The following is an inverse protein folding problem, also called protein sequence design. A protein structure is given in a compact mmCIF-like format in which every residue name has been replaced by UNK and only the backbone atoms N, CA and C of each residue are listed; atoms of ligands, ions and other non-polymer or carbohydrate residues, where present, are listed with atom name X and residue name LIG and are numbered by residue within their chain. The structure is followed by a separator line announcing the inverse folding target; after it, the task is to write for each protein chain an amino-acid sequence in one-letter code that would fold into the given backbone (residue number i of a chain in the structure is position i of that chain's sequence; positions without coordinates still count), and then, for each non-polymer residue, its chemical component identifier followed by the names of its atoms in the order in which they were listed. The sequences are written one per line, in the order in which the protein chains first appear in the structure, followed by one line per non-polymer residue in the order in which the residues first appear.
data_IF_884755291444
#
_entry.id   IF_884755291444
#
_cell.length_a   1.000
_cell.length_b   1.000
_cell.length_c   1.000
_cell.angle_alpha   90.00
_cell.angle_beta   90.00
_cell.angle_gamma   90.00
#
_symmetry.space_group_name_H-M   'P 1'
#
loop_
_entity.id
_entity.type
_entity.pdbx_description
1 polymer ?
#
# COMPACT_ATOMS: atom_id res chain seq x y z
N UNK A 1 -6.32 -19.01 -38.69
CA UNK A 1 -6.18 -18.89 -37.31
C UNK A 1 -5.19 -17.38 -36.83
N UNK A 2 -3.97 -17.26 -37.60
CA UNK A 2 -3.27 -16.35 -38.41
C UNK A 2 -3.66 -14.65 -38.01
N UNK A 3 -5.16 -14.55 -38.72
CA UNK A 3 -5.55 -13.19 -38.50
C UNK A 3 -6.32 -12.56 -36.97
N UNK A 4 -6.74 -13.91 -36.11
CA UNK A 4 -6.82 -13.63 -34.53
C UNK A 4 -5.42 -13.33 -33.93
N UNK A 5 -4.48 -14.09 -33.82
CA UNK A 5 -3.43 -14.11 -33.40
C UNK A 5 -2.70 -12.62 -33.31
N UNK A 6 -2.62 -12.57 -34.44
CA UNK A 6 -2.23 -10.69 -35.10
C UNK A 6 -3.52 -9.51 -34.17
N UNK A 7 -4.45 -9.98 -34.57
CA UNK A 7 -5.57 -9.24 -33.51
C UNK A 7 -5.17 -8.87 -32.33
N UNK A 8 -4.92 -9.88 -31.79
CA UNK A 8 -5.06 -9.70 -29.91
C UNK A 8 -3.25 -9.35 -29.98
N UNK A 9 -2.68 -9.43 -30.32
CA UNK A 9 -1.34 -8.80 -30.21
C UNK A 9 -1.31 -7.01 -30.46
N UNK A 10 -1.95 -6.73 -31.67
CA UNK A 10 -2.46 -5.14 -31.81
C UNK A 10 -3.21 -4.77 -30.84
N UNK A 11 -4.30 -5.57 -30.26
CA UNK A 11 -5.02 -4.87 -29.15
C UNK A 11 -4.20 -4.66 -27.55
N UNK A 12 -2.65 -5.52 -27.42
CA UNK A 12 -2.63 -5.69 -26.73
C UNK A 12 -1.65 -4.49 -26.83
N UNK A 13 -1.01 -4.21 -27.93
CA UNK A 13 -0.06 -3.01 -28.33
C UNK A 13 -0.94 -1.34 -27.86
N UNK A 14 -1.94 -1.49 -28.63
CA UNK A 14 -3.01 -0.52 -28.55
C UNK A 14 -3.71 0.09 -27.01
N UNK A 15 -3.71 -0.89 -25.85
CA UNK A 15 -3.85 -0.66 -24.32
C UNK A 15 -2.79 -0.47 -23.68
N UNK A 16 -1.57 -0.37 -24.27
CA UNK A 16 -0.16 -0.37 -23.84
C UNK A 16 -0.10 1.48 -24.10
N UNK A 17 -0.28 1.78 -25.23
CA UNK A 17 -0.24 3.20 -25.76
C UNK A 17 -1.39 3.96 -25.14
N UNK A 18 -2.55 3.49 -25.09
CA UNK A 18 -3.53 3.82 -23.64
C UNK A 18 -3.28 4.11 -22.54
N UNK A 19 -2.11 3.36 -21.82
CA UNK A 19 -2.06 3.34 -20.79
C UNK A 19 -1.13 4.26 -20.74
N UNK A 20 -0.22 4.59 -21.35
CA UNK A 20 1.27 5.57 -21.25
C UNK A 20 0.63 7.01 -21.68
N UNK A 21 -0.34 7.17 -22.16
CA UNK A 21 -0.76 8.42 -22.84
C UNK A 21 -2.54 8.82 -21.77
N UNK A 22 -3.11 7.97 -21.14
CA UNK A 22 -4.72 8.23 -20.67
C UNK A 22 -4.32 8.07 -19.42
N UNK A 23 -3.63 6.87 -18.54
CA UNK A 23 -3.62 6.64 -17.42
C UNK A 23 -2.75 7.19 -16.08
N UNK A 24 -2.71 8.67 -16.35
CA UNK A 24 -2.50 9.60 -15.41
C UNK A 24 -0.91 9.42 -14.76
N UNK A 25 0.05 8.69 -16.44
CA UNK A 25 1.17 8.78 -16.15
C UNK A 25 1.88 7.40 -15.00
N UNK A 26 1.18 6.89 -14.44
CA UNK A 26 1.27 5.91 -13.15
C UNK A 26 2.38 5.77 -13.36
N UNK A 27 3.08 4.83 -14.91
CA UNK A 27 4.08 4.41 -14.77
C UNK A 27 5.83 5.22 -13.90
N UNK A 28 5.31 7.09 -13.85
CA UNK A 28 6.45 7.46 -13.31
C UNK A 28 6.60 7.47 -11.78
N UNK A 29 7.71 7.70 -11.24
CA UNK A 29 7.80 7.42 -9.50
C UNK A 29 8.19 9.46 -9.23
N UNK A 30 7.25 10.10 -9.26
CA UNK A 30 8.07 11.63 -9.52
C UNK A 30 7.02 11.85 -8.40
N UNK A 31 5.81 11.57 -7.68
CA UNK A 31 5.04 11.75 -6.18
C UNK A 31 5.59 10.98 -5.57
N UNK A 32 6.74 11.72 -4.93
CA UNK A 32 7.52 11.72 -3.89
C UNK A 32 7.13 12.34 -2.16
N UNK A 33 7.86 12.41 -1.36
CA UNK A 33 7.66 13.16 -0.27
C UNK A 33 9.52 13.67 -0.08
N UNK A 34 9.37 15.10 -0.67
CA UNK A 34 10.42 16.00 -0.99
C UNK A 34 11.40 15.98 0.46
N UNK A 35 12.64 16.42 0.45
CA UNK A 35 13.40 17.21 1.38
C UNK A 35 13.75 18.18 1.17
N UNK A 36 13.97 19.43 2.67
CA UNK A 36 14.67 20.77 1.52
C UNK A 36 13.30 21.75 1.88
N UNK A 37 12.32 21.63 2.13
CA UNK A 37 11.46 22.54 2.89
C UNK A 37 11.81 23.36 3.74
N UNK A 38 11.48 24.86 3.92
CA UNK A 38 11.91 26.05 5.25
C UNK A 38 11.04 25.19 6.50
N UNK A 39 11.18 25.47 7.21
CA UNK A 39 10.26 25.02 8.41
C UNK A 39 9.06 25.53 8.82
N UNK A 40 7.72 25.03 9.32
CA UNK A 40 6.64 25.18 9.62
C UNK A 40 7.05 26.86 10.75
N UNK A 41 6.20 27.93 10.74
CA UNK A 41 6.00 28.77 11.71
C UNK A 41 5.77 28.56 13.16
N UNK A 42 4.49 27.11 12.81
CA UNK A 42 3.75 26.57 13.91
C UNK A 42 3.59 24.96 13.55
N UNK A 43 4.14 24.12 14.72
CA UNK A 43 4.19 22.84 14.15
C UNK A 43 2.82 22.11 15.93
N UNK A 44 2.14 21.56 14.83
CA UNK A 44 0.91 21.16 15.65
C UNK A 44 1.36 20.21 15.94
N UNK A 45 0.02 19.87 17.68
CA UNK A 45 0.40 18.32 18.38
C UNK A 45 -0.22 17.47 17.27
N UNK A 46 0.53 16.02 17.55
CA UNK A 46 0.56 14.75 16.64
C UNK A 46 0.42 13.69 17.50
N UNK A 47 -0.85 12.62 17.44
CA UNK A 47 -0.68 11.16 17.86
C UNK A 47 -0.43 10.36 16.62
N UNK A 48 0.75 9.62 17.56
CA UNK A 48 1.15 8.62 16.57
C UNK A 48 0.25 7.24 17.02
N UNK A 49 -0.24 6.58 15.92
CA UNK A 49 -1.28 5.35 16.50
C UNK A 49 -0.50 4.22 16.29
N UNK A 50 -0.24 3.15 16.62
CA UNK A 50 0.46 1.68 15.74
C UNK A 50 -0.21 0.42 16.41
N UNK A 51 -1.42 -0.13 15.42
CA UNK A 51 -1.73 -1.53 15.95
C UNK A 51 -0.47 -2.41 16.27
N UNK A 52 -0.77 -3.51 17.35
CA UNK A 52 0.57 -4.21 17.21
C UNK A 52 -0.26 -5.25 17.55
N UNK A 53 0.13 -6.71 17.13
CA UNK A 53 0.22 -8.29 17.29
C UNK A 53 0.91 -9.01 17.19
N UNK A 54 1.61 -9.69 18.16
CA UNK A 54 2.86 -10.34 17.71
C UNK A 54 3.93 -9.91 16.63
N UNK A 55 4.40 -8.76 17.27
CA UNK A 55 5.19 -7.72 16.56
C UNK A 55 6.71 -7.72 17.46
N UNK A 56 7.03 -8.58 18.25
CA UNK A 56 8.30 -8.49 18.88
C UNK A 56 9.45 -8.26 18.35
N UNK A 57 9.77 -9.04 17.45
CA UNK A 57 11.08 -8.73 16.22
C UNK A 57 11.16 -7.70 15.30
N UNK A 58 10.35 -6.69 15.28
CA UNK A 58 10.18 -5.30 14.76
C UNK A 58 9.82 -4.40 15.38
N UNK A 59 8.64 -4.28 16.50
CA UNK A 59 8.49 -3.23 17.01
C UNK A 59 9.12 -2.33 17.67
N UNK A 60 10.54 -2.82 18.28
CA UNK A 60 11.79 -2.02 18.91
C UNK A 60 12.31 -1.23 17.73
N UNK A 61 12.22 -1.77 16.54
CA UNK A 61 12.84 -0.86 15.53
C UNK A 61 12.18 0.33 15.15
N UNK A 62 10.80 0.00 15.18
CA UNK A 62 9.85 0.77 14.75
C UNK A 62 10.13 2.15 15.98
N UNK A 63 9.39 1.55 16.75
CA UNK A 63 9.52 2.37 18.01
C UNK A 63 10.59 3.45 18.10
N UNK A 64 11.85 3.11 17.99
CA UNK A 64 13.04 3.55 18.30
C UNK A 64 13.06 4.93 16.95
N UNK A 65 12.84 4.42 16.16
CA UNK A 65 12.57 5.14 14.95
C UNK A 65 11.54 6.75 15.31
N UNK A 66 10.33 5.98 15.75
CA UNK A 66 9.67 7.33 15.57
C UNK A 66 9.63 7.92 17.09
N UNK A 67 10.01 7.70 18.14
CA UNK A 67 10.36 7.99 19.26
C UNK A 67 11.93 8.98 19.09
N UNK A 68 12.44 8.60 17.69
CA UNK A 68 13.72 9.75 17.28
C UNK A 68 13.78 10.59 16.41
N UNK A 69 12.55 11.06 16.35
CA UNK A 69 11.92 12.30 15.09
C UNK A 69 12.79 13.33 15.83
N UNK A 70 12.89 14.09 14.61
CA UNK A 70 13.22 15.34 14.33
C UNK A 70 12.11 16.53 14.90
N UNK A 71 10.58 16.02 15.10
CA UNK A 71 9.56 16.94 15.25
C UNK A 71 9.89 17.94 16.28
N UNK A 72 9.46 19.16 16.17
CA UNK A 72 9.68 20.58 16.65
C UNK A 72 8.62 20.45 17.69
N UNK A 73 7.69 20.05 17.04
CA UNK A 73 5.66 20.28 17.91
C UNK A 73 6.00 18.72 19.24
N UNK A 74 4.76 18.61 19.69
CA UNK A 74 4.38 18.01 20.33
C UNK A 74 3.78 16.67 19.47
N UNK A 75 4.60 15.75 20.57
CA UNK A 75 3.63 14.29 19.93
C UNK A 75 3.69 13.33 21.44
N UNK A 76 2.93 12.09 21.23
CA UNK A 76 2.74 11.09 21.73
C UNK A 76 2.39 9.78 21.32
N UNK A 77 3.36 8.83 21.21
CA UNK A 77 2.99 7.97 20.75
C UNK A 77 1.83 6.59 21.35
N UNK A 78 1.00 6.42 20.95
CA UNK A 78 0.20 4.92 21.29
C UNK A 78 0.16 3.49 20.86
N UNK A 79 0.52 3.22 21.20
CA UNK A 79 0.73 1.63 20.88
C UNK A 79 -0.86 0.75 21.53
N UNK A 80 -1.14 0.17 20.48
CA UNK A 80 -2.43 -0.84 20.65
C UNK A 80 -2.38 -1.59 20.66
N UNK A 81 -1.61 -2.81 21.40
CA UNK A 81 -1.56 -4.28 21.46
C UNK A 81 -2.79 -4.99 21.96
N UNK A 82 -3.17 -6.08 20.24
CA UNK A 82 -3.85 -6.38 20.04
C UNK A 82 -3.81 -7.80 20.64
N UNK A 83 -3.61 -8.30 21.61
CA UNK A 83 -3.51 -9.36 21.98
C UNK A 83 -2.37 -9.95 22.15
N UNK A 84 -1.21 -9.97 21.96
CA UNK A 84 0.17 -10.52 21.99
C UNK A 84 0.71 -11.47 23.11
N UNK A 85 0.74 -12.07 22.83
CA UNK A 85 1.87 -13.34 23.66
C UNK A 85 3.24 -13.65 23.04
N UNK A 86 3.73 -12.97 22.41
CA UNK A 86 4.97 -13.01 22.30
C UNK A 86 5.86 -12.07 22.81
N UNK A 87 5.58 -11.04 23.62
CA UNK A 87 6.25 -10.13 24.32
C UNK A 87 6.10 -8.78 23.99
N UNK A 88 6.02 -8.81 22.76
CA UNK A 88 5.59 -7.57 22.31
C UNK A 88 5.61 -5.66 22.91
N UNK A 89 4.41 -5.98 23.91
CA UNK A 89 4.32 -4.42 24.98
C UNK A 89 5.49 -4.55 25.83
N UNK A 90 6.11 -6.03 26.30
CA UNK A 90 7.65 -5.52 26.86
C UNK A 90 8.66 -5.18 26.38
N UNK A 91 8.51 -5.48 24.84
CA UNK A 91 9.82 -4.87 24.29
C UNK A 91 9.12 -3.39 23.84
N UNK A 92 8.51 -2.88 23.34
CA UNK A 92 7.95 -1.61 23.64
C UNK A 92 8.44 -0.46 24.25
N UNK A 93 7.85 -1.24 26.02
CA UNK A 93 8.42 -0.13 26.74
C UNK A 93 9.78 -0.07 27.24
N UNK A 94 10.24 -1.18 26.96
CA UNK A 94 11.97 -1.49 27.54
C UNK A 94 12.34 -0.43 26.67
N UNK A 95 12.15 -0.67 24.98
CA UNK A 95 12.61 0.07 23.86
C UNK A 95 12.58 2.18 24.40
N UNK A 96 11.19 2.32 24.80
CA UNK A 96 11.27 3.62 25.25
C UNK A 96 11.31 3.80 26.44
N UNK A 97 12.10 3.33 27.51
CA UNK A 97 12.66 3.30 28.54
C UNK A 97 13.83 3.69 28.45
N UNK A 98 14.54 2.82 27.51
CA UNK A 98 16.35 3.13 27.01
C UNK A 98 16.50 4.55 26.26
N UNK A 99 15.50 4.68 25.87
CA UNK A 99 15.86 5.99 25.20
C UNK A 99 15.27 6.84 26.03
N UNK A 100 15.01 7.04 27.52
CA UNK A 100 14.26 8.19 28.44
C UNK A 100 13.20 8.75 27.82
N UNK A 101 12.50 7.89 27.02
CA UNK A 101 10.99 8.61 26.41
C UNK A 101 9.85 7.86 26.68
N UNK A 102 9.86 6.82 27.83
CA UNK A 102 8.73 6.56 28.81
C UNK A 102 7.52 7.30 28.65
N UNK A 103 7.38 8.26 29.00
CA UNK A 103 6.49 9.41 29.43
C UNK A 103 5.87 9.51 27.70
N UNK A 104 6.38 9.35 27.16
CA UNK A 104 5.89 9.77 25.40
C UNK A 104 5.38 8.49 24.68
N UNK A 105 5.42 7.32 25.29
CA UNK A 105 4.61 6.17 24.56
C UNK A 105 3.80 5.96 25.59
N UNK A 106 2.73 5.53 25.46
CA UNK A 106 1.74 4.97 25.88
C UNK A 106 1.11 3.51 25.35
N UNK A 107 0.91 2.53 26.20
CA UNK A 107 0.83 1.46 26.32
C UNK A 107 -0.89 0.99 26.12
N UNK A 108 -1.87 0.42 25.31
CA UNK A 108 -2.85 0.31 25.48
C UNK A 108 -3.01 -1.34 25.07
N UNK A 109 -4.06 -2.00 26.35
CA UNK A 109 -4.40 -3.47 26.20
C UNK A 109 -5.53 -2.95 24.77
N UNK A 110 -5.82 -3.92 23.37
CA UNK A 110 -7.10 -4.14 22.92
C UNK A 110 -8.31 -4.41 23.81
N UNK A 111 -9.11 -4.14 23.42
CA UNK A 111 -10.76 -4.60 24.00
C UNK A 111 -10.93 -5.94 22.93
N UNK A 112 -11.37 -6.95 23.66
CA UNK A 112 -12.16 -8.07 22.30
C UNK A 112 -12.94 -7.76 21.34
N UNK A 113 -12.67 -8.31 20.44
CA UNK A 113 -12.65 -8.44 19.04
C UNK A 113 -14.13 -8.10 18.61
N UNK A 114 -15.08 -6.98 18.53
CA UNK A 114 -16.68 -7.00 18.45
C UNK A 114 -16.65 -7.60 17.07
N UNK A 115 -18.05 -8.21 16.95
CA UNK A 115 -18.48 -9.03 15.41
C UNK A 115 -18.35 -7.72 14.34
N UNK A 116 -18.36 -8.32 13.20
CA UNK A 116 -17.96 -7.22 11.93
C UNK A 116 -16.58 -6.61 11.99
N UNK A 117 -15.57 -6.94 12.62
CA UNK A 117 -14.28 -5.62 13.06
C UNK A 117 -13.25 -6.77 12.54
N UNK A 118 -12.17 -6.07 11.63
CA UNK A 118 -10.53 -6.45 11.57
C UNK A 118 -10.13 -6.04 12.47
N UNK A 119 -9.00 -7.29 13.19
CA UNK A 119 -8.30 -6.71 14.12
C UNK A 119 -7.34 -5.53 14.15
N UNK A 120 -7.04 -5.36 12.55
CA UNK A 120 -6.29 -3.79 12.66
C UNK A 120 -6.79 -2.89 12.78
N UNK A 121 -8.41 -2.62 12.26
CA UNK A 121 -8.95 -2.10 12.53
C UNK A 121 -9.77 -1.54 13.75
N UNK A 122 -10.06 -2.56 14.48
CA UNK A 122 -10.32 -2.25 15.81
C UNK A 122 -9.14 -1.79 16.79
N UNK A 123 -8.07 -2.23 16.90
CA UNK A 123 -6.93 -1.57 17.04
C UNK A 123 -6.32 0.33 16.83
N UNK A 124 -6.69 -0.02 16.09
CA UNK A 124 -6.66 1.62 15.48
C UNK A 124 -7.69 2.58 15.55
N UNK A 125 -9.04 2.09 15.79
CA UNK A 125 -10.26 2.75 16.20
C UNK A 125 -10.42 3.09 17.42
N UNK A 126 -9.57 1.93 18.98
CA UNK A 126 -9.64 2.20 19.87
C UNK A 126 -8.34 3.47 20.42
N UNK A 127 -7.10 3.10 19.46
CA UNK A 127 -6.30 4.13 19.73
C UNK A 127 -6.43 5.79 18.90
N UNK A 128 -7.08 5.43 18.24
CA UNK A 128 -7.70 7.43 17.47
C UNK A 128 -8.52 7.57 18.26
N UNK A 129 -9.71 6.77 19.22
CA UNK A 129 -10.55 7.62 20.10
C UNK A 129 -9.33 7.85 21.37
N UNK A 130 -8.50 6.65 21.90
CA UNK A 130 -8.00 7.65 23.32
C UNK A 130 -7.16 8.89 22.70
N UNK A 131 -6.50 8.87 21.42
CA UNK A 131 -5.73 9.76 20.94
C UNK A 131 -6.69 11.15 21.12
N UNK A 132 -8.41 11.28 21.29
CA UNK A 132 -8.77 12.60 21.13
C UNK A 132 -9.52 12.62 22.37
N UNK A 133 -9.13 12.01 23.89
CA UNK A 133 -9.54 12.07 24.97
C UNK A 133 -8.50 12.78 25.21
N UNK A 134 -7.10 12.32 24.98
CA UNK A 134 -5.83 12.99 25.61
C UNK A 134 -6.17 14.88 25.31
N UNK A 135 -5.55 15.33 26.59
CA UNK A 135 -5.37 16.75 26.70
C UNK A 135 -4.49 17.42 25.51
N UNK A 136 -3.40 16.79 25.20
CA UNK A 136 -2.77 17.20 23.81
C UNK A 136 -3.55 17.56 22.78
N UNK A 137 -5.16 16.94 22.26
CA UNK A 137 -6.06 17.91 21.13
C UNK A 137 -5.07 17.42 19.85
N UNK A 138 -4.57 16.28 19.74
CA UNK A 138 -3.89 16.59 18.51
C UNK A 138 -4.61 16.92 16.85
N UNK A 139 -3.64 17.86 16.16
CA UNK A 139 -4.32 18.35 15.03
C UNK A 139 -4.51 17.06 13.79
N UNK A 140 -3.04 16.38 13.93
CA UNK A 140 -3.28 15.10 13.09
C UNK A 140 -3.24 13.79 13.86
N UNK A 141 -3.50 12.74 13.35
CA UNK A 141 -3.27 11.53 13.65
C UNK A 141 -2.43 10.61 12.69
N UNK A 142 -1.19 10.01 13.03
CA UNK A 142 -0.07 9.17 12.10
C UNK A 142 -0.09 7.91 12.68
N UNK A 143 -1.09 7.13 11.55
CA UNK A 143 -1.62 5.83 11.31
C UNK A 143 -0.11 4.77 11.40
N UNK A 144 0.52 3.85 11.62
CA UNK A 144 1.55 3.29 11.60
C UNK A 144 1.62 1.93 11.60
N UNK A 145 1.85 1.05 10.87
CA UNK A 145 2.35 -0.34 10.87
C UNK A 145 3.43 -0.66 11.85
N UNK A 146 3.04 -1.91 13.08
CA UNK A 146 4.40 -2.19 13.81
C UNK A 146 5.97 -2.21 12.88
N UNK A 147 5.63 -2.85 11.64
CA UNK A 147 6.95 -3.08 10.93
C UNK A 147 7.26 -1.90 10.16
N UNK A 148 7.56 -0.46 10.60
CA UNK A 148 8.06 0.31 9.68
C UNK A 148 9.11 0.76 9.91
N UNK A 149 9.31 1.32 9.47
CA UNK A 149 11.43 2.02 10.37
C UNK A 149 10.72 3.42 9.38
N UNK A 150 10.89 4.66 9.89
CA UNK A 150 10.88 6.20 9.84
C UNK A 150 11.89 6.50 9.91
N UNK A 151 12.06 6.79 8.65
CA UNK A 151 13.36 8.49 8.60
C UNK A 151 13.15 9.32 9.60
N UNK A 152 14.19 9.92 10.61
CA UNK A 152 13.95 11.03 11.19
C UNK A 152 12.85 12.28 10.90
N UNK A 153 13.17 12.87 9.93
CA UNK A 153 12.24 13.41 9.31
C UNK A 153 10.90 13.54 8.69
N UNK A 154 10.80 12.11 9.02
CA UNK A 154 9.57 11.48 8.27
C UNK A 154 8.08 12.11 8.80
N UNK A 155 7.98 12.39 10.20
CA UNK A 155 6.35 13.37 10.83
C UNK A 155 6.80 14.58 10.60
N UNK A 156 8.10 15.40 10.84
CA UNK A 156 8.42 16.86 10.38
C UNK A 156 7.74 16.68 8.87
N UNK A 157 8.52 15.86 7.80
CA UNK A 157 8.18 16.41 6.39
C UNK A 157 6.80 15.93 6.10
N UNK A 158 5.74 14.90 6.69
CA UNK A 158 4.25 14.75 6.29
C UNK A 158 3.60 15.91 6.79
N UNK A 159 3.77 16.55 8.48
CA UNK A 159 2.93 17.86 8.53
C UNK A 159 3.79 19.27 7.94
N UNK A 160 4.76 19.03 7.54
CA UNK A 160 4.98 19.99 6.35
C UNK A 160 4.30 20.70 5.34
N UNK A 161 4.01 18.95 4.65
CA UNK A 161 3.24 18.71 3.66
C UNK A 161 1.73 18.96 3.88
N UNK A 162 1.51 17.81 4.71
CA UNK A 162 0.33 18.23 4.97
C UNK A 162 -1.01 19.86 5.44
N UNK A 163 0.43 20.36 6.54
CA UNK A 163 -0.34 21.74 5.97
C UNK A 163 -0.02 22.87 5.03
N UNK A 164 0.96 22.60 4.97
CA UNK A 164 1.31 23.37 3.07
C UNK A 164 0.45 23.40 1.87
N UNK A 165 -0.16 22.09 1.55
CA UNK A 165 -1.16 21.67 0.43
C UNK A 165 -2.34 21.98 1.05
N UNK A 166 -2.97 21.84 2.43
CA UNK A 166 -4.02 21.59 3.60
C UNK A 166 -4.67 20.49 2.93
N UNK A 167 -4.40 19.78 3.41
CA UNK A 167 -4.37 17.98 3.04
C UNK A 167 -5.01 17.62 4.07
N UNK A 168 -6.31 16.54 4.02
CA UNK A 168 -6.75 15.94 5.17
C UNK A 168 -6.06 14.73 5.04
N UNK A 169 -5.42 14.34 4.45
CA UNK A 169 -4.32 13.35 4.30
C UNK A 169 -3.58 13.10 3.58
N UNK A 170 -2.14 12.66 4.21
CA UNK A 170 -1.16 12.38 3.36
C UNK A 170 -0.65 10.92 4.12
N UNK A 171 -0.61 10.11 3.05
CA UNK A 171 -0.14 8.53 2.70
C UNK A 171 1.14 8.18 1.76
N UNK A 172 1.94 7.30 2.57
CA UNK A 172 3.85 7.12 1.68
C UNK A 172 3.17 5.57 1.66
N UNK A 173 3.31 5.61 0.36
CA UNK A 173 3.81 4.03 -0.06
C UNK A 173 5.17 4.01 0.23
N UNK A 174 5.54 3.07 1.65
CA UNK A 174 6.87 3.09 2.25
C UNK A 174 7.87 2.18 1.49
N UNK A 175 8.90 2.30 1.32
CA UNK A 175 9.95 1.30 0.87
C UNK A 175 9.48 0.29 1.15
N UNK A 176 9.67 -0.62 0.21
CA UNK A 176 8.81 -2.06 0.59
C UNK A 176 10.64 -2.39 0.27
N UNK A 177 10.80 -3.64 1.48
CA UNK A 177 12.28 -4.52 1.07
C UNK A 177 12.13 -5.29 -0.05
N UNK A 178 13.51 -4.70 -0.73
CA UNK A 178 14.05 -5.45 -2.44
C UNK A 178 15.10 -6.32 -2.29
N UNK A 179 15.24 -7.35 -1.40
CA UNK A 179 16.51 -7.75 -1.29
C UNK A 179 16.98 -9.12 -2.17
N UNK A 180 16.12 -10.06 -1.40
CA UNK A 180 15.45 -11.42 -1.98
C UNK A 180 15.49 -11.43 -3.79
N UNK A 181 15.59 -12.52 -4.41
CA UNK A 181 15.22 -12.92 -5.54
C UNK A 181 13.46 -12.41 -5.98
N UNK A 182 13.18 -13.44 -5.10
CA UNK A 182 11.49 -13.03 -4.86
C UNK A 182 11.33 -11.77 -4.64
N UNK A 183 11.30 -11.24 -4.35
CA UNK A 183 11.44 -9.74 -3.47
C UNK A 183 11.62 -8.46 -4.89
N UNK A 184 12.85 -8.87 -5.28
CA UNK A 184 13.25 -8.23 -6.46
C UNK A 184 12.26 -8.56 -7.82
N UNK A 185 12.03 -9.61 -8.20
CA UNK A 185 11.28 -9.95 -9.45
C UNK A 185 9.57 -9.34 -8.66
N UNK A 186 9.14 -9.75 -7.66
CA UNK A 186 7.83 -9.45 -7.20
C UNK A 186 7.27 -8.02 -6.74
N UNK A 187 8.49 -7.49 -5.84
CA UNK A 187 8.23 -6.32 -5.23
C UNK A 187 7.72 -4.82 -6.33
N UNK A 188 8.36 -4.93 -6.80
CA UNK A 188 8.58 -3.37 -7.55
C UNK A 188 7.28 -4.17 -8.44
N UNK A 189 6.99 -4.78 -9.38
CA UNK A 189 5.69 -5.54 -9.66
C UNK A 189 4.30 -4.74 -9.27
N UNK A 190 4.01 -5.17 -7.74
CA UNK A 190 3.33 -4.86 -6.79
C UNK A 190 3.02 -2.55 -6.78
N UNK A 191 4.57 -2.45 -6.76
CA UNK A 191 4.74 -0.93 -6.84
C UNK A 191 3.51 -0.40 -7.85
N UNK A 192 4.26 -1.20 -9.29
CA UNK A 192 3.63 -0.68 -10.61
C UNK A 192 1.85 -1.06 -10.51
N UNK A 193 1.39 -1.98 -10.45
CA UNK A 193 0.61 -2.48 -10.63
C UNK A 193 -0.52 -1.65 -9.60
N UNK A 194 -0.16 -1.71 -8.53
CA UNK A 194 -0.65 -0.70 -7.89
C UNK A 194 -0.88 0.62 -8.03
N UNK A 195 -0.14 1.48 -8.98
CA UNK A 195 0.22 2.89 -9.51
C UNK A 195 -0.83 3.05 -10.48
N UNK A 196 -0.65 1.41 -11.25
CA UNK A 196 -1.72 1.31 -12.30
C UNK A 196 -3.44 1.53 -12.28
N UNK A 197 -3.66 0.28 -10.99
CA UNK A 197 -4.75 0.87 -10.11
C UNK A 197 -5.21 2.34 -10.21
N UNK A 198 -4.26 3.04 -9.19
CA UNK A 198 -4.61 4.02 -8.30
C UNK A 198 -3.55 5.45 -8.97
N UNK A 199 -3.26 5.61 -10.50
CA UNK A 199 -2.44 6.99 -10.54
C UNK A 199 -1.93 7.82 -9.62
N UNK A 200 -0.78 8.24 -9.12
CA UNK A 200 -0.78 8.91 -8.21
C UNK A 200 -0.95 10.04 -8.27
N UNK A 201 -0.85 10.77 -9.54
CA UNK A 201 -1.26 12.27 -9.49
C UNK A 201 -2.73 11.94 -9.90
N UNK A 202 -3.49 10.90 -10.40
CA UNK A 202 -4.60 11.00 -10.05
C UNK A 202 -5.57 11.45 -8.71
N UNK A 203 -4.58 10.67 -7.83
CA UNK A 203 -5.07 10.66 -6.35
C UNK A 203 -5.25 11.71 -5.77
N UNK A 204 -3.97 12.49 -6.04
CA UNK A 204 -3.30 14.09 -5.53
C UNK A 204 -4.54 14.77 -6.51
N UNK A 205 -5.26 14.77 -7.30
CA UNK A 205 -5.63 15.75 -8.05
C UNK A 205 -7.03 15.50 -7.21
N UNK A 206 -7.82 17.08 -7.12
CA UNK A 206 -9.10 16.94 -5.96
C UNK A 206 -10.28 16.90 -7.34
N UNK A 207 -10.23 17.01 -8.25
CA UNK A 207 -10.93 17.09 -9.35
C UNK A 207 -11.11 15.92 -10.35
N UNK A 208 -10.49 14.77 -9.34
CA UNK A 208 -10.59 13.05 -9.60
C UNK A 208 -11.33 12.83 -8.84
N UNK A 209 -11.72 11.92 -8.82
CA UNK A 209 -12.96 10.91 -8.19
C UNK A 209 -11.82 9.30 -7.07
N UNK A 210 -10.87 9.43 -8.25
CA UNK A 210 -9.84 7.95 -7.73
C UNK A 210 -9.25 8.80 -6.10
N UNK A 211 -9.10 7.68 -5.43
CA UNK A 211 -8.79 7.96 -4.27
C UNK A 211 -8.33 6.64 -3.64
N UNK A 212 -7.07 7.01 -2.97
CA UNK A 212 -6.58 5.19 -2.50
C UNK A 212 -5.35 6.30 -2.13
N UNK A 213 -4.83 5.15 -0.25
CA UNK A 213 -3.75 5.30 0.35
C UNK A 213 -3.14 4.03 0.42
N UNK A 214 -1.56 3.80 1.65
CA UNK A 214 -1.06 3.08 1.09
C UNK A 214 -0.85 2.94 2.80
N UNK A 215 -0.66 1.67 3.42
CA UNK A 215 -1.32 1.47 5.03
C UNK A 215 -0.32 1.83 6.28
N UNK A 216 1.39 1.16 5.20
CA UNK A 216 1.92 1.45 6.17
C UNK A 216 2.59 2.74 7.40
N UNK A 217 2.00 4.00 6.60
CA UNK A 217 1.85 5.35 7.30
C UNK A 217 1.43 6.19 6.51
N UNK A 218 0.25 6.47 6.80
CA UNK A 218 -0.77 7.46 7.08
C UNK A 218 -1.12 8.33 7.66
N UNK A 219 -1.12 9.83 7.77
CA UNK A 219 -1.19 10.56 8.42
C UNK A 219 -2.51 11.40 8.04
N UNK A 220 -3.90 11.72 8.88
CA UNK A 220 -4.70 12.86 8.66
C UNK A 220 -4.82 13.35 9.60
N UNK A 221 -5.79 14.55 8.79
CA UNK A 221 -6.33 15.35 9.91
C UNK A 221 -7.34 14.22 10.63
N UNK A 222 -7.61 15.32 12.09
CA UNK A 222 -8.17 14.49 13.04
C UNK A 222 -9.57 14.82 12.83
N UNK A 223 -9.75 16.18 12.29
CA UNK A 223 -11.18 16.70 11.98
C UNK A 223 -12.10 16.13 10.73
N UNK A 224 -10.67 15.16 9.93
CA UNK A 224 -11.44 14.78 8.43
C UNK A 224 -11.61 13.27 9.07
N UNK A 225 -11.09 12.39 9.93
CA UNK A 225 -11.19 11.36 10.94
C UNK A 225 -12.18 11.57 11.31
N UNK A 226 -12.60 12.47 12.11
CA UNK A 226 -14.36 12.73 12.86
C UNK A 226 -15.54 12.70 11.75
N UNK A 227 -15.05 13.58 10.58
CA UNK A 227 -16.02 13.82 9.77
C UNK A 227 -16.64 12.54 9.15
N UNK A 228 -15.73 11.57 9.19
CA UNK A 228 -15.99 10.28 8.00
C UNK A 228 -16.92 9.23 9.28
N UNK A 229 -16.82 9.65 10.57
CA UNK A 229 -17.55 8.62 11.68
C UNK A 229 -16.19 7.87 12.14
N UNK A 230 -15.11 8.45 12.04
CA UNK A 230 -13.71 7.39 12.83
C UNK A 230 -13.61 6.32 11.96
N UNK A 231 -12.34 5.75 12.44
CA UNK A 231 -12.04 4.34 11.99
C UNK A 231 -13.54 3.47 11.75
N UNK A 232 -14.04 3.22 12.88
CA UNK A 232 -15.83 2.40 12.72
C UNK A 232 -16.08 2.70 11.49
N UNK A 233 -16.56 3.64 10.72
CA UNK A 233 -16.94 3.91 9.44
C UNK A 233 -16.43 2.65 8.44
N UNK A 234 -15.08 2.04 8.41
CA UNK A 234 -14.68 1.10 7.80
C UNK A 234 -14.32 0.01 8.38
N UNK A 235 -15.01 -0.51 9.46
CA UNK A 235 -14.96 -1.56 10.20
C UNK A 235 -14.96 -2.81 9.13
N UNK A 236 -15.31 -2.80 8.57
CA UNK A 236 -15.34 -3.95 7.67
C UNK A 236 -14.52 -4.46 6.04
N UNK A 237 -13.65 -3.26 6.16
CA UNK A 237 -12.68 -3.26 4.77
C UNK A 237 -11.84 -4.41 5.41
N UNK A 238 -11.22 -5.37 4.15
CA UNK A 238 -10.45 -5.72 4.01
C UNK A 238 -9.08 -5.06 3.65
N UNK A 239 -9.09 -4.17 2.94
CA UNK A 239 -7.92 -3.04 2.07
C UNK A 239 -8.50 -1.67 3.11
N UNK A 240 -7.92 -1.93 4.26
CA UNK A 240 -8.13 -0.24 4.98
C UNK A 240 -7.81 1.04 4.33
N UNK A 241 -6.56 0.67 4.28
CA UNK A 241 -6.20 2.02 3.42
C UNK A 241 -6.59 3.09 2.28
N UNK A 242 -7.33 2.07 1.39
CA UNK A 242 -7.53 2.72 -0.22
C UNK A 242 -9.18 2.93 0.26
N UNK A 243 -9.65 2.45 1.19
CA UNK A 243 -11.23 2.20 2.05
C UNK A 243 -11.37 3.73 2.48
N UNK A 244 -10.76 3.97 3.44
CA UNK A 244 -10.39 5.55 3.95
C UNK A 244 -9.82 6.85 3.07
N UNK A 245 -9.27 6.54 2.28
CA UNK A 245 -9.15 7.61 1.69
C UNK A 245 -10.15 7.93 0.73
N UNK A 246 -10.86 6.73 0.39
CA UNK A 246 -11.95 7.02 -0.41
C UNK A 246 -13.09 7.84 0.74
N UNK A 247 -13.17 7.26 1.54
CA UNK A 247 -14.30 7.86 2.77
C UNK A 247 -14.01 9.48 3.16
N UNK A 248 -12.76 9.88 3.20
CA UNK A 248 -12.22 11.19 3.40
C UNK A 248 -12.14 12.30 2.25
N UNK A 249 -12.11 11.62 1.20
CA UNK A 249 -12.60 12.23 -0.43
C UNK A 249 -13.91 12.41 -0.21
N UNK A 250 -14.61 11.08 0.16
CA UNK A 250 -16.44 11.71 -0.12
C UNK A 250 -16.59 12.57 0.68
N UNK A 251 -16.06 12.63 1.76
CA UNK A 251 -17.02 13.64 2.93
C UNK A 251 -16.89 15.46 2.42
N UNK A 252 -18.39 16.26 2.87
CA UNK A 252 -18.28 17.32 2.11
C UNK A 252 -18.30 18.35 3.63
N UNK A 253 -17.47 19.17 3.46
CA UNK A 253 -16.43 19.54 2.65
C UNK A 253 -15.31 18.52 2.78
N UNK A 254 -14.43 18.18 1.79
CA UNK A 254 -13.61 17.95 2.02
C UNK A 254 -11.95 18.56 1.49
N UNK A 255 -11.03 18.37 2.06
CA UNK A 255 -9.56 19.12 1.35
C UNK A 255 -8.87 17.80 0.68
N UNK A 256 -7.73 17.98 0.00
CA UNK A 256 -7.23 17.47 -0.72
C UNK A 256 -6.51 16.18 -0.06
N UNK A 257 -6.29 15.27 -0.67
CA UNK A 257 -5.66 14.03 -0.42
C UNK A 257 -4.21 13.69 -0.86
N UNK A 258 -3.19 13.03 -0.63
CA UNK A 258 -1.99 13.07 -1.31
C UNK A 258 -1.04 11.47 -0.90
N UNK A 259 -1.00 11.13 -2.41
CA UNK A 259 -0.08 9.60 -1.67
C UNK A 259 0.92 9.63 -3.09
N UNK A 260 2.17 9.40 -1.95
CA UNK A 260 3.36 9.08 -2.64
C UNK A 260 4.27 8.32 -2.30
N UNK A 261 5.59 7.98 -2.94
CA UNK A 261 6.66 7.25 -2.73
C UNK A 261 7.30 8.02 -1.15
N UNK A 262 8.13 7.11 -0.58
CA UNK A 262 8.86 7.28 0.05
C UNK A 262 10.17 6.26 -0.31
N UNK A 263 11.58 7.02 -0.11
CA UNK A 263 12.70 6.41 -0.43
C UNK A 263 13.44 6.15 0.78
N UNK A 264 13.06 6.64 2.24
CA UNK A 264 13.73 6.79 3.39
C UNK A 264 12.82 6.31 4.60
N UNK A 265 11.25 6.08 4.56
CA UNK A 265 10.29 4.85 5.06
C UNK A 265 10.15 3.92 4.90
N UNK A 266 10.70 2.89 5.23
CA UNK A 266 11.20 1.54 4.89
C UNK A 266 9.99 0.54 5.58
N UNK A 267 9.77 -1.18 4.91
CA UNK A 267 9.03 -1.96 5.72
C UNK A 267 10.06 -2.76 5.95
N UNK A 268 10.10 -2.85 7.03
CA UNK A 268 11.31 -3.99 7.68
C UNK A 268 10.55 -5.52 7.00
N UNK A 269 9.46 -5.66 7.05
CA UNK A 269 9.35 -7.63 7.02
C UNK A 269 9.57 -7.70 5.98
N UNK A 270 10.45 -8.93 6.44
CA UNK A 270 10.75 -9.88 5.17
C UNK A 270 10.00 -10.62 4.18
N UNK A 271 9.75 -10.70 3.48
CA UNK A 271 9.72 -11.37 2.27
C UNK A 271 10.34 -12.12 1.32
N UNK A 272 11.55 -13.50 1.91
CA UNK A 272 12.36 -14.27 1.62
C UNK A 272 12.04 -15.24 0.72
N UNK A 273 10.82 -15.26 0.60
CA UNK A 273 9.96 -16.90 -0.29
C UNK A 273 8.70 -16.13 -1.04
N UNK A 274 9.05 -17.24 -2.12
CA UNK A 274 7.81 -16.91 -2.82
C UNK A 274 6.50 -17.24 -2.14
N UNK A 275 6.07 -18.53 -1.38
CA UNK A 275 5.32 -18.43 -0.59
C UNK A 275 4.59 -17.39 0.33
N UNK A 276 5.65 -16.72 0.92
CA UNK A 276 5.31 -15.38 1.66
C UNK A 276 4.65 -14.49 1.07
N UNK A 277 5.32 -14.03 -0.13
CA UNK A 277 4.52 -13.12 -1.17
C UNK A 277 3.61 -13.70 -1.76
N UNK A 278 3.03 -14.55 -2.09
CA UNK A 278 2.00 -15.47 -2.62
C UNK A 278 1.09 -15.24 -1.74
N UNK A 279 1.46 -15.58 -0.35
CA UNK A 279 0.19 -15.78 0.78
C UNK A 279 -0.49 -14.19 1.17
N UNK A 280 0.59 -13.18 1.25
CA UNK A 280 -0.03 -11.35 1.37
C UNK A 280 -1.12 -11.25 0.12
N UNK A 281 -0.52 -11.57 -1.09
CA UNK A 281 -1.74 -11.37 -2.51
C UNK A 281 -2.18 -12.10 -2.24
N UNK A 282 -2.30 -13.56 -2.40
CA UNK A 282 -3.82 -14.57 -2.24
C UNK A 282 -5.10 -14.15 -1.13
N UNK A 283 -4.21 -13.47 -0.17
CA UNK A 283 -5.13 -12.67 1.38
C UNK A 283 -6.25 -11.91 0.85
N UNK A 284 -5.49 -10.93 -0.35
CA UNK A 284 -6.46 -9.40 -0.45
C UNK A 284 -7.15 -9.32 -2.08
N UNK A 285 -6.73 -10.00 -2.85
CA UNK A 285 -6.64 -9.80 -4.38
C UNK A 285 -8.32 -10.09 -5.19
N UNK A 286 -8.72 -11.29 -4.31
CA UNK A 286 -10.03 -11.28 -4.79
C UNK A 286 -11.29 -10.40 -4.27
N UNK A 287 -11.11 -9.65 -2.85
CA UNK A 287 -11.34 -8.75 -2.46
C UNK A 287 -11.21 -7.09 -3.13
N UNK A 288 -10.22 -7.03 -3.80
CA UNK A 288 -10.07 -6.07 -4.88
C UNK A 288 -10.95 -6.14 -5.96
N UNK A 289 -11.31 -7.54 -6.12
CA UNK A 289 -12.57 -8.16 -7.21
C UNK A 289 -13.87 -7.63 -6.87
N UNK A 290 -13.70 -7.34 -5.53
CA UNK A 290 -15.29 -7.23 -4.81
C UNK A 290 -16.12 -8.93 -5.04
N UNK A 291 -15.52 -10.31 -4.99
CA UNK A 291 -16.12 -11.34 -4.91
C UNK A 291 -16.79 -11.63 -6.33
N UNK A 292 -16.47 -10.37 -7.11
CA UNK A 292 -16.93 -11.27 -8.55
C UNK A 292 -16.33 -11.86 -9.71
N UNK A 293 -16.93 -13.32 -10.05
CA UNK A 293 -16.82 -13.87 -10.71
C UNK A 293 -16.22 -13.20 -12.35
N UNK A 294 -17.33 -11.94 -12.22
CA UNK A 294 -17.06 -11.86 -13.81
C UNK A 294 -15.55 -10.78 -14.28
N UNK A 295 -15.88 -9.95 -12.93
CA UNK A 295 -14.29 -8.78 -12.93
C UNK A 295 -13.25 -9.90 -12.83
N UNK A 296 -13.17 -11.32 -11.97
CA UNK A 296 -12.05 -12.42 -11.90
C UNK A 296 -11.86 -12.73 -13.58
N UNK A 297 -12.71 -12.87 -14.03
CA UNK A 297 -12.97 -13.30 -15.54
C UNK A 297 -11.93 -12.12 -16.56
N UNK A 298 -12.77 -11.08 -16.09
CA UNK A 298 -11.86 -10.04 -16.91
C UNK A 298 -10.26 -10.05 -16.57
N UNK A 299 -10.10 -9.70 -15.51
CA UNK A 299 -9.03 -9.58 -14.94
C UNK A 299 -7.87 -10.53 -15.54
N UNK A 300 -8.54 -11.65 -15.70
CA UNK A 300 -7.30 -12.98 -16.08
C UNK A 300 -7.20 -13.00 -17.47
N UNK A 301 -8.49 -12.56 -18.36
CA UNK A 301 -8.29 -12.65 -19.61
C UNK A 301 -7.23 -10.84 -19.84
N UNK A 302 -7.76 -9.99 -19.12
CA UNK A 302 -7.11 -8.76 -19.50
C UNK A 302 -5.63 -9.10 -19.06
N UNK A 303 -5.07 -9.39 -17.80
CA UNK A 303 -3.70 -10.03 -17.57
C UNK A 303 -3.15 -10.54 -18.56
N UNK A 304 -3.35 -11.96 -18.89
CA UNK A 304 -2.78 -13.13 -20.54
C UNK A 304 -3.08 -11.61 -21.19
N UNK A 305 -3.92 -11.19 -21.86
CA UNK A 305 -3.68 -10.13 -23.09
C UNK A 305 -3.01 -9.39 -23.37
N UNK A 306 -3.07 -8.79 -22.04
CA UNK A 306 -1.79 -7.38 -21.60
C UNK A 306 -0.68 -7.21 -21.43
N UNK A 307 0.07 -8.57 -20.78
CA UNK A 307 1.01 -9.08 -20.03
C UNK A 307 1.71 -10.09 -21.04
N UNK A 308 0.84 -11.44 -21.49
CA UNK A 308 1.50 -12.78 -21.82
C UNK A 308 1.19 -12.51 -23.13
N UNK A 309 0.46 -12.04 -24.10
CA UNK A 309 0.35 -12.07 -26.04
C UNK A 309 1.64 -11.36 -26.34
N UNK A 310 2.01 -10.88 -25.64
CA UNK A 310 3.51 -9.84 -26.29
C UNK A 310 4.60 -11.09 -26.25
N UNK A 311 5.35 -11.84 -25.38
CA UNK A 311 6.26 -12.56 -25.33
C UNK A 311 6.06 -13.66 -25.76
N UNK A 312 4.26 -14.07 -26.11
CA UNK A 312 3.90 -15.36 -26.64
C UNK A 312 3.88 -14.98 -28.41
N UNK A 313 3.66 -14.09 -28.67
CA UNK A 313 3.36 -13.53 -29.95
C UNK A 313 4.88 -13.42 -30.35
N UNK A 314 5.63 -13.11 -29.69
CA UNK A 314 6.89 -13.07 -30.36
C UNK A 314 7.75 -14.13 -31.03
N UNK A 315 7.60 -15.24 -29.60
CA UNK A 315 7.74 -16.37 -30.15
C UNK A 315 7.12 -17.09 -31.06
N UNK A 316 6.04 -17.46 -31.37
CA UNK A 316 4.87 -17.68 -32.32
C UNK A 316 5.59 -16.87 -33.55
N UNK A 317 5.79 -15.98 -33.65
CA UNK A 317 6.05 -15.34 -34.97
C UNK A 317 7.47 -15.16 -35.12
N UNK A 318 8.37 -15.95 -34.15
CA UNK A 318 9.68 -15.96 -34.75
C UNK A 318 9.84 -17.86 -35.23
N UNK A 319 9.06 -18.40 -34.82
CA UNK A 319 9.16 -20.00 -34.94
C UNK A 319 8.12 -20.07 -36.21
N UNK A 320 6.98 -18.75 -36.92
CA UNK A 320 6.26 -19.05 -38.16
C UNK A 320 6.75 -17.97 -39.14
N UNK A 321 7.59 -17.33 -38.42
CA UNK A 321 8.50 -16.35 -40.07
C UNK A 321 7.16 -15.00 -39.92
N UNK A 322 6.69 -14.96 -39.13
CA UNK A 322 5.42 -13.96 -39.10
C UNK A 322 5.98 -12.50 -38.94
N UNK A 323 6.73 -11.58 -39.61
CA UNK A 323 7.02 -10.58 -39.26
C UNK A 323 6.89 -9.33 -38.63
N UNK A 324 5.47 -9.61 -39.24
CA UNK A 324 4.58 -8.44 -38.42
C UNK A 324 4.12 -8.70 -36.97
N UNK A 325 3.76 -10.14 -36.08
CA UNK A 325 3.38 -10.15 -35.37
C UNK A 325 4.59 -9.98 -34.76
N UNK A 326 6.12 -10.65 -34.98
CA UNK A 326 7.29 -9.98 -34.25
C UNK A 326 7.60 -8.85 -33.92
N UNK A 327 7.01 -7.87 -35.09
CA UNK A 327 7.19 -6.04 -34.44
C UNK A 327 6.56 -5.61 -33.74
N UNK A 328 5.03 -6.16 -33.96
CA UNK A 328 3.86 -5.86 -32.97
C UNK A 328 4.02 -6.14 -31.37
N UNK A 329 4.70 -7.15 -31.21
CA UNK A 329 4.96 -8.15 -29.86
C UNK A 329 5.89 -7.85 -29.08
N UNK A 330 7.49 -7.51 -30.09
CA UNK A 330 8.14 -6.78 -29.47
C UNK A 330 8.19 -5.47 -29.10
N UNK A 331 7.58 -4.52 -30.29
CA UNK A 331 7.62 -3.36 -29.51
C UNK A 331 6.61 -3.06 -28.14
N UNK A 332 5.10 -3.82 -27.85
CA UNK A 332 4.66 -3.78 -27.00
C UNK A 332 5.49 -4.13 -25.55
N UNK A 333 6.33 -5.47 -25.78
CA UNK A 333 7.28 -5.91 -24.46
C UNK A 333 8.26 -4.87 -24.31
N UNK A 334 8.82 -4.17 -25.38
CA UNK A 334 9.52 -2.82 -25.03
C UNK A 334 9.10 -1.60 -24.17
N UNK A 335 7.86 -1.39 -24.56
CA UNK A 335 6.96 -0.19 -24.59
C UNK A 335 6.98 -0.56 -23.20
N UNK A 336 6.38 -1.81 -22.80
CA UNK A 336 5.94 -1.97 -21.06
C UNK A 336 7.04 -2.11 -20.30
N UNK A 337 8.24 -2.41 -21.05
CA UNK A 337 9.60 -2.57 -20.19
C UNK A 337 9.72 -1.28 -19.72
N UNK A 338 10.07 -0.07 -20.82
CA UNK A 338 10.49 1.00 -20.65
C UNK A 338 9.57 1.93 -19.47
N UNK A 339 8.18 1.74 -19.14
CA UNK A 339 7.38 2.46 -18.31
C UNK A 339 7.53 1.46 -17.07
N UNK A 340 7.48 -0.01 -17.14
CA UNK A 340 8.35 -0.35 -16.09
C UNK A 340 9.49 -0.06 -15.46
N UNK A 341 10.30 0.39 -16.24
CA UNK A 341 12.04 1.27 -15.88
C UNK A 341 12.48 1.71 -14.98
N UNK A 342 11.07 2.58 -14.87
CA UNK A 342 10.62 3.47 -13.66
C UNK A 342 10.48 3.27 -12.22
N UNK A 343 9.75 1.91 -12.09
CA UNK A 343 10.05 1.44 -11.02
C UNK A 343 10.79 1.19 -10.69
N UNK A 344 11.64 0.21 -11.81
CA UNK A 344 12.96 -0.71 -11.46
C UNK A 344 14.15 0.49 -10.98
N UNK A 345 14.08 1.58 -11.44
CA UNK A 345 14.73 2.67 -11.25
C UNK A 345 14.98 3.36 -9.72
N UNK A 346 13.74 3.33 -9.51
CA UNK A 346 13.09 3.81 -7.97
C UNK A 346 13.61 2.82 -7.02
N UNK A 347 13.36 1.03 -7.36
CA UNK A 347 14.44 0.58 -6.58
C UNK A 347 15.61 0.14 -6.29
N UNK A 348 16.57 0.63 -7.42
CA UNK A 348 18.05 0.84 -7.79
C UNK A 348 18.15 -0.59 -7.94
N UNK A 349 17.47 -1.65 -8.97
CA UNK A 349 18.05 -2.72 -8.93
C UNK A 349 18.35 -2.52 -10.97
N UNK A 350 18.99 -3.95 -11.01
CA UNK A 350 19.29 -4.08 -12.06
C UNK A 350 18.24 -3.93 -13.60
N UNK A 351 18.28 -2.91 -14.13
CA UNK A 351 17.36 -2.16 -15.18
C UNK A 351 16.84 -3.39 -15.78
N UNK A 352 17.89 -4.63 -16.14
CA UNK A 352 17.09 -5.78 -16.99
C UNK A 352 15.83 -6.68 -16.38
N UNK A 353 15.92 -6.22 -14.74
CA UNK A 353 14.63 -6.76 -14.20
C UNK A 353 13.07 -6.07 -14.72
N UNK A 354 12.99 -5.41 -15.77
CA UNK A 354 11.88 -4.69 -16.49
C UNK A 354 11.36 -5.40 -17.21
N UNK A 355 12.32 -6.14 -17.97
CA UNK A 355 11.66 -7.23 -19.08
C UNK A 355 11.34 -8.52 -18.47
N UNK A 356 11.00 -9.06 -16.99
CA UNK A 356 10.75 -10.10 -16.38
C UNK A 356 9.28 -9.70 -16.26
N UNK A 357 8.54 -8.28 -16.66
CA UNK A 357 7.45 -7.89 -16.39
C UNK A 357 6.09 -9.01 -16.65
N UNK A 358 6.44 -9.46 -17.68
CA UNK A 358 5.46 -10.48 -18.00
C UNK A 358 5.13 -12.32 -17.14
N UNK A 359 6.43 -12.24 -16.97
CA UNK A 359 6.53 -13.36 -15.77
C UNK A 359 5.96 -12.79 -14.42
N UNK A 360 5.98 -11.69 -13.94
CA UNK A 360 5.61 -11.36 -12.21
C UNK A 360 3.94 -11.11 -12.63
N UNK A 361 3.70 -10.55 -13.66
CA UNK A 361 1.92 -10.47 -14.25
C UNK A 361 1.65 -12.20 -13.85
N UNK A 362 1.79 -12.83 -14.61
CA UNK A 362 1.64 -14.30 -14.65
C UNK A 362 1.34 -14.89 -13.31
N UNK A 363 2.59 -14.90 -12.55
CA UNK A 363 2.70 -14.99 -10.81
C UNK A 363 1.44 -14.39 -10.19
N UNK A 364 1.54 -13.11 -10.16
CA UNK A 364 0.03 -12.02 -9.88
C UNK A 364 -1.32 -12.78 -10.56
N UNK A 365 -1.23 -13.21 -12.14
CA UNK A 365 -2.80 -13.95 -12.10
C UNK A 365 -3.04 -15.00 -11.36
N UNK A 366 -2.16 -15.65 -11.19
CA UNK A 366 -2.27 -17.18 -10.49
C UNK A 366 -2.55 -17.06 -9.17
N UNK A 367 -1.97 -15.83 -8.33
CA UNK A 367 -2.15 -15.53 -6.75
C UNK A 367 -3.60 -14.81 -6.87
N UNK A 368 -4.38 -14.07 -8.15
CA UNK A 368 -5.30 -14.03 -7.65
C UNK A 368 -6.62 -14.86 -8.23
N UNK A 369 -6.34 -15.99 -8.95
CA UNK A 369 -7.25 -17.46 -8.66
C UNK A 369 -6.82 -17.87 -7.82
N UNK A 370 -6.10 -18.24 -7.37
CA UNK A 370 -5.95 -18.72 -6.23
C UNK A 370 -6.26 -17.91 -4.97
N UNK A 371 -6.99 -17.00 -4.74
CA UNK A 371 -7.47 -16.24 -3.63
C UNK A 371 -8.69 -16.15 -3.95
N UNK A 372 -9.05 -16.21 -4.97
CA UNK A 372 -10.42 -17.05 -5.41
C UNK A 372 -10.89 -17.69 -5.30
N UNK A 373 -10.15 -19.65 -5.13
CA UNK A 373 -10.50 -20.23 -5.29
C UNK A 373 -10.34 -20.46 -3.11
N UNK A 374 -8.93 -19.85 -2.68
CA UNK A 374 -9.21 -19.75 -1.36
C UNK A 374 -10.63 -19.33 -0.61
N UNK A 375 -10.95 -18.19 -0.79
CA UNK A 375 -12.56 -17.34 -0.84
C UNK A 375 -13.81 -18.61 -1.26
N UNK A 376 -13.70 -19.23 -2.00
CA UNK A 376 -14.82 -20.37 -2.31
C UNK A 376 -14.55 -22.01 -1.29
N UNK A 377 -13.17 -22.17 -1.00
CA UNK A 377 -13.34 -22.83 0.22
C UNK A 377 -12.84 -22.53 1.81
N UNK A 378 -13.74 -21.68 1.78
CA UNK A 378 -14.21 -20.65 2.93
C UNK A 378 -13.10 -20.18 3.84
N UNK A 379 -11.56 -20.01 3.28
CA UNK A 379 -10.01 -19.22 3.74
C UNK A 379 -10.01 -18.09 3.11
N UNK A 380 -10.49 -17.56 3.39
CA UNK A 380 -10.44 -16.10 3.14
C UNK A 380 -10.08 -15.15 3.99
N UNK A 381 -9.66 -14.27 4.14
CA UNK A 381 -9.71 -13.31 5.01
C UNK A 381 -8.57 -13.26 5.83
N UNK A 382 -7.46 -14.47 6.62
CA UNK A 382 -7.23 -14.46 7.49
C UNK A 382 -5.86 -13.53 7.36
N UNK A 383 -6.20 -12.81 8.75
CA UNK A 383 -5.02 -11.83 9.05
C UNK A 383 -4.59 -12.22 10.34
N UNK A 384 -3.39 -12.45 10.82
CA UNK A 384 -2.25 -13.00 11.67
C UNK A 384 -2.59 -13.63 12.61
N UNK A 385 -3.62 -14.86 12.09
CA UNK A 385 -4.15 -16.01 12.41
C UNK A 385 -5.17 -15.95 13.24
N UNK A 386 -5.89 -14.95 12.90
CA UNK A 386 -7.37 -14.79 12.89
C UNK A 386 -8.12 -15.32 11.33
N UNK A 387 -9.18 -16.11 11.40
CA UNK A 387 -9.90 -16.38 9.92
C UNK A 387 -11.62 -15.45 10.70
N UNK A 388 -11.81 -14.67 9.58
CA UNK A 388 -12.99 -13.98 9.79
C UNK A 388 -13.88 -14.78 9.34
N UNK A 389 -14.96 -14.87 10.14
CA UNK A 389 -16.28 -15.70 9.74
C UNK A 389 -17.27 -15.06 9.45
N UNK A 390 -16.93 -14.45 7.79
CA UNK A 390 -17.83 -13.95 7.48
C UNK A 390 -19.10 -14.44 6.87
N UNK A 391 -19.93 -14.29 8.19
CA UNK A 391 -21.69 -14.53 6.92
C UNK A 391 -21.43 -13.47 5.69
N UNK A 392 -21.60 -14.97 4.88
CA UNK A 392 -21.93 -13.60 3.46
C UNK A 392 -23.34 -13.04 3.05
N UNK A 393 -22.91 -11.89 2.87
CA UNK A 393 -24.08 -11.07 2.12
C UNK A 393 -25.21 -12.11 1.92
#
# INVERSE_FOLDING_TARGET
MEGIGLGIAILSLFIWIGLLLFRGQFWRTDQQLWMGQSPLDYWPAVCIVIPARNEADLIGLTLKSLLTQDYLGNFILILVDDDSTDGTAEVAQEMASSLGKGDQLQIIPSQPLPNGWTGKLWALDQGTRYAQSLALNPLYILLSDADIEHDRRNLSQLIMKAERESLDLASLMVYLRCQSFWEKLLIPAFIFFFAKLYPFRQVNNPKKSTAAAAGGCILIRTQALIRIGGIASIRHALIDDCTLAQRVKAGNPFHPIWLGLSKTTHSLRPYDTLSAIWNMVARSAYTQLDYSPIRLLGTLIGMTIVYLIPPMGLGFGLVTGQWILVTVSLSTWVLMSLMYQSTIHFYRINPMWSITLPITAFLYTLMTLDSAWRHWQGRGGAWKGRVYSGESP
#
